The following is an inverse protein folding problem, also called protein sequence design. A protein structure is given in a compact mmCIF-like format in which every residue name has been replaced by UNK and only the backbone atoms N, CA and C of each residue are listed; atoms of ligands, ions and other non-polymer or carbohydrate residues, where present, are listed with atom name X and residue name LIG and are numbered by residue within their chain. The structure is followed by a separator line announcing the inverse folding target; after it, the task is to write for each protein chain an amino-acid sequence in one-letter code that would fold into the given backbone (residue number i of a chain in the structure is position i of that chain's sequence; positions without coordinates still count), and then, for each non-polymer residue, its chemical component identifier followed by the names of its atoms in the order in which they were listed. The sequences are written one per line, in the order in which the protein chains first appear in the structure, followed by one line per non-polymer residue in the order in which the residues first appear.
data_IF_615089780864
#
_entry.id   IF_615089780864
#
_cell.length_a   1.000
_cell.length_b   1.000
_cell.length_c   1.000
_cell.angle_alpha   90.00
_cell.angle_beta   90.00
_cell.angle_gamma   90.00
#
_symmetry.space_group_name_H-M   'P 1'
#
loop_
_entity.id
_entity.type
_entity.pdbx_description
1 polymer ?
#
# COMPACT_ATOMS: atom_id res chain seq x y z
N UNK A 1 2.02 -9.64 -9.99
CA UNK A 1 2.29 -9.17 -8.09
C UNK A 1 2.61 -7.73 -8.40
N UNK A 2 2.34 -7.14 -7.52
CA UNK A 2 2.79 -5.49 -8.19
C UNK A 2 3.64 -5.08 -6.71
N UNK A 3 4.69 -4.59 -7.15
CA UNK A 3 5.62 -4.01 -5.66
C UNK A 3 5.79 -2.89 -5.47
N UNK A 4 5.65 -2.04 -4.79
CA UNK A 4 6.39 -0.47 -4.63
C UNK A 4 7.28 -0.36 -3.47
N UNK A 5 8.65 0.02 -3.74
CA UNK A 5 9.59 0.37 -2.84
C UNK A 5 9.67 1.50 -2.57
N UNK A 6 9.07 2.19 -0.88
CA UNK A 6 8.96 3.83 -0.54
C UNK A 6 10.17 3.57 0.07
N UNK A 7 11.06 2.78 0.16
CA UNK A 7 12.39 3.17 1.45
C UNK A 7 13.24 4.31 0.45
N UNK A 8 13.61 4.90 1.26
CA UNK A 8 14.41 6.04 0.95
C UNK A 8 14.14 7.25 0.36
N UNK A 9 12.44 7.51 0.40
CA UNK A 9 11.36 8.68 0.24
C UNK A 9 11.27 9.10 1.29
N UNK A 10 10.89 10.36 1.50
CA UNK A 10 10.25 11.32 2.63
C UNK A 10 9.16 10.57 2.90
N UNK A 11 8.01 10.73 4.00
CA UNK A 11 7.24 10.54 4.29
C UNK A 11 5.99 10.92 2.83
N UNK A 12 6.20 11.93 2.92
CA UNK A 12 5.44 12.49 1.93
C UNK A 12 5.65 12.21 0.89
N UNK A 13 6.74 12.15 0.06
CA UNK A 13 7.05 11.72 -1.25
C UNK A 13 6.73 10.24 -0.72
N UNK A 14 6.87 9.45 -0.31
CA UNK A 14 6.41 7.80 -0.14
C UNK A 14 4.69 7.92 0.17
N UNK A 15 4.04 8.46 0.83
CA UNK A 15 2.49 9.04 0.96
C UNK A 15 1.89 8.78 -0.65
N UNK A 16 2.53 9.87 -1.07
CA UNK A 16 2.37 10.38 -3.06
C UNK A 16 2.16 8.85 -3.74
N UNK A 17 3.30 8.21 -3.58
CA UNK A 17 3.38 7.14 -4.33
C UNK A 17 2.41 6.74 -3.91
N UNK A 18 2.55 5.81 -2.66
CA UNK A 18 1.64 4.75 -2.15
C UNK A 18 0.05 5.11 -2.93
N UNK A 19 -0.38 6.11 -2.52
CA UNK A 19 -1.86 6.48 -2.82
C UNK A 19 -2.04 6.73 -4.61
N UNK A 20 -0.62 6.57 -5.44
CA UNK A 20 -0.61 6.59 -6.90
C UNK A 20 -1.01 4.81 -6.81
N UNK A 21 0.05 4.16 -6.17
CA UNK A 21 0.01 2.77 -6.77
C UNK A 21 -0.96 2.17 -6.09
N UNK A 22 -1.95 2.10 -5.21
CA UNK A 22 -3.42 1.59 -4.89
C UNK A 22 -4.32 2.29 -5.29
N UNK A 23 -4.52 3.25 -5.94
CA UNK A 23 -5.55 3.92 -7.06
C UNK A 23 -5.08 2.65 -8.02
N UNK A 24 -4.00 3.07 -8.68
CA UNK A 24 -4.09 2.13 -10.07
C UNK A 24 -3.81 0.25 -10.03
N UNK A 25 -3.64 -0.33 -8.77
CA UNK A 25 -3.74 -1.01 -8.30
C UNK A 25 -5.71 -1.34 -8.95
N UNK A 26 -6.37 -0.66 -8.04
CA UNK A 26 -7.88 -1.00 -7.43
C UNK A 26 -7.99 -1.19 -9.38
N UNK A 27 -8.01 -0.07 -10.13
CA UNK A 27 -8.12 0.16 -11.72
C UNK A 27 -8.18 -1.04 -12.19
N UNK A 28 -6.56 -1.48 -12.04
CA UNK A 28 -6.24 -2.72 -12.49
C UNK A 28 -6.72 -3.64 -12.44
N UNK A 29 -7.32 -3.73 -11.10
CA UNK A 29 -8.43 -4.88 -10.30
C UNK A 29 -7.10 -6.11 -9.76
N UNK A 30 -5.82 -5.71 -9.60
CA UNK A 30 -5.15 -6.24 -8.76
C UNK A 30 -5.85 -6.84 -7.05
N UNK A 31 -5.31 -7.74 -7.25
CA UNK A 31 -6.05 -8.50 -5.69
C UNK A 31 -5.02 -8.19 -4.42
N UNK A 32 -4.29 -7.56 -4.66
CA UNK A 32 -3.12 -7.03 -3.27
C UNK A 32 -2.11 -6.74 -4.01
N UNK A 33 -0.98 -5.79 -3.63
CA UNK A 33 -0.02 -5.18 -3.73
C UNK A 33 0.99 -5.51 -2.44
N UNK A 34 2.40 -5.37 -2.82
CA UNK A 34 3.24 -5.38 -1.72
C UNK A 34 3.67 -3.91 -1.94
N UNK A 35 3.95 -3.26 -0.64
CA UNK A 35 4.58 -2.23 -0.51
C UNK A 35 5.43 -2.61 0.94
N UNK A 36 7.07 -1.80 0.67
CA UNK A 36 7.84 -2.21 1.31
C UNK A 36 8.45 -0.47 1.66
N UNK A 37 8.20 -0.18 3.24
CA UNK A 37 8.16 1.28 3.55
C UNK A 37 9.32 0.98 4.89
N UNK A 38 9.84 0.25 5.04
CA UNK A 38 11.53 0.18 6.03
C UNK A 38 10.83 0.16 7.28
N UNK A 39 11.50 0.48 8.13
CA UNK A 39 11.33 0.85 9.38
C UNK A 39 11.85 2.03 10.13
N UNK A 40 11.58 2.90 9.23
CA UNK A 40 11.52 3.99 9.61
C UNK A 40 10.10 4.93 10.16
N UNK A 41 10.04 6.39 10.13
CA UNK A 41 9.07 7.33 10.28
C UNK A 41 7.90 6.67 9.32
N UNK A 42 7.92 6.40 8.39
CA UNK A 42 6.58 5.52 7.09
C UNK A 42 6.22 4.82 7.48
N UNK A 43 7.35 3.54 8.14
CA UNK A 43 6.54 2.45 9.31
C UNK A 43 5.75 3.00 9.88
N UNK A 44 5.75 4.15 11.11
CA UNK A 44 4.51 4.54 11.82
C UNK A 44 3.43 4.85 11.04
N UNK A 45 3.26 5.59 9.76
CA UNK A 45 1.87 6.13 9.70
C UNK A 45 1.08 5.04 8.64
N UNK A 46 1.86 4.38 8.54
CA UNK A 46 1.54 2.83 7.43
C UNK A 46 0.48 2.80 7.51
N UNK A 47 -0.06 2.07 9.02
CA UNK A 47 -1.12 1.29 9.06
C UNK A 47 -2.48 2.78 8.88
N UNK A 48 -2.06 3.83 9.14
CA UNK A 48 -3.14 4.81 9.25
C UNK A 48 -3.19 5.30 7.78
N UNK A 49 -2.51 5.26 6.88
CA UNK A 49 -2.71 5.95 5.41
C UNK A 49 -3.42 4.87 4.87
N UNK A 50 -3.30 3.41 5.24
CA UNK A 50 -4.05 1.82 4.99
C UNK A 50 -5.59 2.26 5.39
N UNK A 51 -5.92 2.45 6.31
CA UNK A 51 -7.12 2.59 6.91
C UNK A 51 -7.83 3.86 6.43
N UNK A 52 -7.42 5.25 6.03
CA UNK A 52 -7.59 6.15 5.61
C UNK A 52 -7.99 5.64 3.99
N UNK A 53 -7.47 5.09 3.43
CA UNK A 53 -7.06 4.64 1.72
C UNK A 53 -8.58 4.01 1.63
N UNK A 54 -9.42 4.69 0.32
CA UNK A 54 -11.24 4.19 -0.03
C UNK A 54 -10.79 2.56 -0.54
N UNK A 55 -9.20 2.50 -1.29
CA UNK A 55 -9.13 1.48 -1.72
C UNK A 55 -8.19 0.58 -1.71
N UNK A 56 -7.99 0.60 -0.33
CA UNK A 56 -7.84 -0.64 0.71
C UNK A 56 -8.64 -1.38 1.44
N UNK A 57 -8.74 -2.62 1.37
CA UNK A 57 -9.40 -3.35 2.73
C UNK A 57 -8.77 -3.30 3.45
N UNK A 58 -7.59 -4.33 3.85
CA UNK A 58 -6.85 -4.38 4.92
C UNK A 58 -5.31 -4.29 4.36
N UNK A 59 -4.92 -4.20 5.06
CA UNK A 59 -3.01 -4.62 5.00
C UNK A 59 -2.72 -5.29 6.35
N UNK A 60 -1.62 -6.14 5.82
CA UNK A 60 -0.87 -7.07 6.63
C UNK A 60 0.62 -7.12 6.77
N UNK A 61 1.20 -7.30 7.57
CA UNK A 61 3.45 -7.12 7.51
C UNK A 61 3.30 -8.60 7.70
N UNK A 62 4.60 -8.66 6.38
CA UNK A 62 4.91 -10.02 6.21
C UNK A 62 5.81 -10.51 7.67
N UNK A 63 5.47 -11.48 7.75
CA UNK A 63 6.16 -12.22 8.82
C UNK A 63 7.78 -12.03 9.15
N UNK A 64 8.14 -12.47 7.22
CA UNK A 64 9.49 -13.15 7.49
C UNK A 64 10.35 -11.19 6.92
N UNK A 65 9.46 -10.35 6.44
CA UNK A 65 10.34 -8.88 6.50
C UNK A 65 9.78 -8.06 7.23
N UNK A 66 10.07 -7.37 8.30
CA UNK A 66 9.34 -6.45 8.41
C UNK A 66 8.95 -4.89 8.31
N UNK A 67 9.81 -5.14 7.15
CA UNK A 67 9.47 -3.44 6.35
C UNK A 67 8.99 -3.59 5.34
N UNK A 68 7.87 -4.56 5.35
CA UNK A 68 7.03 -4.56 3.93
C UNK A 68 5.59 -5.33 4.32
N UNK A 69 4.22 -4.75 3.63
CA UNK A 69 2.72 -4.97 4.14
C UNK A 69 2.71 -5.41 2.27
N UNK A 70 1.72 -6.42 2.86
CA UNK A 70 0.81 -6.43 1.94
C UNK A 70 -0.83 -6.30 2.28
N UNK A 71 -1.01 -5.08 1.31
CA UNK A 71 -1.91 -4.41 1.36
C UNK A 71 -3.04 -5.27 0.21
N UNK A 72 -3.78 -5.45 0.94
CA UNK A 72 -5.04 -6.36 -0.19
C UNK A 72 -6.04 -5.25 -0.34
N UNK A 73 -6.47 -5.14 -1.87
CA UNK A 73 -6.86 -3.85 -2.53
C UNK A 73 -8.60 -4.41 -2.51
N UNK A 74 -9.02 -3.56 -2.24
CA UNK A 74 -10.60 -3.45 -2.69
C UNK A 74 -11.31 -4.17 -4.12
N UNK A 75 -11.99 -4.73 -4.12
CA UNK A 75 -12.55 -5.78 -5.12
C UNK A 75 -13.39 -4.52 -6.22
N UNK A 76 -12.64 -4.26 -7.22
CA UNK A 76 -13.76 -3.29 -8.01
C UNK A 76 -14.59 -3.61 -8.53
N UNK A 77 -15.51 -2.65 -8.56
CA UNK A 77 -17.02 -2.42 -8.85
C UNK A 77 -16.92 -2.54 -10.11
N UNK A 78 -17.75 -3.12 -11.15
CA UNK A 78 -17.91 -3.47 -12.58
C UNK A 78 -19.12 -2.61 -12.62
N UNK A 79 -19.31 -1.60 -13.06
CA UNK A 79 -20.27 -1.03 -13.28
C UNK A 79 -21.82 -1.27 -13.54
N UNK A 80 -21.50 -1.03 -13.45
CA UNK A 80 -22.31 -1.04 -13.80
C UNK A 80 -23.24 -0.20 -13.52
#
# INVERSE_FOLDING_TARGET
MHRVDLHGYTVWEGWKVYRSATQDAYYQGYKWIVVVVGHGEMSKEFSRWCEADPFVKEARRFEKNAGAWRVIIKKKINGR
#
